data_IF_571357076573
#
_entry.id   IF_571357076573
#
_cell.length_a   1.000
_cell.length_b   1.000
_cell.length_c   1.000
_cell.angle_alpha   90.00
_cell.angle_beta   90.00
_cell.angle_gamma   90.00
#
_symmetry.space_group_name_H-M   'P 1'
#
loop_
_entity.id
_entity.type
_entity.pdbx_description
1 polymer ?
#
# COMPACT_ATOMS: atom_id res chain seq x y z
N UNK A 1 -14.90 -21.74 -16.54
CA UNK A 1 -15.72 -22.15 -17.82
C UNK A 1 -14.77 -23.02 -18.93
N UNK A 2 -15.51 -23.72 -20.15
CA UNK A 2 -15.21 -24.60 -21.40
C UNK A 2 -15.73 -23.88 -22.08
N UNK A 3 -15.10 -23.06 -22.87
CA UNK A 3 -15.20 -22.54 -24.44
C UNK A 3 -15.29 -23.37 -25.63
N UNK A 4 -15.54 -24.51 -26.42
CA UNK A 4 -15.55 -25.68 -26.96
C UNK A 4 -15.73 -24.58 -28.19
N UNK A 5 -16.04 -23.29 -28.61
CA UNK A 5 -16.20 -22.79 -29.98
C UNK A 5 -14.70 -22.40 -30.43
N UNK A 6 -13.35 -22.40 -30.14
CA UNK A 6 -12.50 -22.24 -30.38
C UNK A 6 -11.41 -23.67 -30.72
N UNK A 7 -12.23 -24.67 -30.91
CA UNK A 7 -11.56 -25.73 -31.82
C UNK A 7 -12.02 -25.65 -33.75
N UNK A 8 -10.70 -25.91 -34.20
CA UNK A 8 -10.81 -25.61 -35.42
C UNK A 8 -10.53 -24.27 -36.12
N UNK A 9 -9.54 -23.43 -35.47
CA UNK A 9 -9.17 -21.92 -35.84
C UNK A 9 -7.71 -22.24 -36.71
N UNK A 10 -8.28 -22.18 -37.23
CA UNK A 10 -7.11 -22.20 -38.52
C UNK A 10 -5.84 -21.26 -38.29
N UNK A 11 -4.49 -21.49 -38.37
CA UNK A 11 -3.23 -20.62 -37.94
C UNK A 11 -3.47 -19.41 -38.37
N UNK A 12 -3.33 -18.48 -37.83
CA UNK A 12 -3.10 -17.30 -38.90
C UNK A 12 -4.67 -16.14 -39.19
N UNK A 13 -5.68 -16.85 -38.27
CA UNK A 13 -6.94 -16.43 -38.35
C UNK A 13 -7.25 -15.59 -37.21
N UNK A 14 -8.41 -15.11 -37.64
CA UNK A 14 -8.91 -14.49 -36.13
C UNK A 14 -10.25 -14.92 -36.20
N UNK A 15 -10.88 -15.14 -34.88
CA UNK A 15 -12.33 -15.64 -34.55
C UNK A 15 -12.93 -15.65 -33.72
N UNK A 16 -14.24 -14.30 -33.61
CA UNK A 16 -14.70 -13.83 -32.74
C UNK A 16 -15.71 -14.95 -32.05
N UNK A 17 -15.43 -15.18 -30.99
CA UNK A 17 -16.29 -15.94 -30.11
C UNK A 17 -16.95 -15.52 -29.02
N UNK A 18 -18.07 -16.10 -28.76
CA UNK A 18 -19.26 -15.23 -27.78
C UNK A 18 -19.46 -16.94 -26.72
N UNK A 19 -19.15 -16.14 -25.34
CA UNK A 19 -19.79 -17.40 -24.26
C UNK A 19 -21.08 -16.64 -23.41
N UNK A 20 -22.02 -17.61 -23.64
CA UNK A 20 -22.54 -16.86 -22.38
C UNK A 20 -22.72 -17.01 -21.06
N UNK A 21 -22.11 -18.23 -20.82
CA UNK A 21 -21.79 -19.08 -19.64
C UNK A 21 -20.77 -18.40 -19.22
N UNK A 22 -19.57 -17.57 -20.23
CA UNK A 22 -18.70 -16.73 -18.98
C UNK A 22 -19.04 -15.34 -18.37
N UNK A 23 -20.19 -14.96 -20.23
CA UNK A 23 -21.24 -13.51 -19.50
C UNK A 23 -21.74 -13.87 -17.96
N UNK A 24 -22.44 -15.01 -17.83
CA UNK A 24 -22.93 -15.39 -16.28
C UNK A 24 -22.47 -15.11 -15.61
N UNK A 25 -20.75 -16.04 -15.64
CA UNK A 25 -20.16 -15.88 -14.52
C UNK A 25 -19.10 -14.73 -14.10
N UNK A 26 -19.40 -13.77 -15.18
CA UNK A 26 -18.53 -12.39 -14.71
C UNK A 26 -20.23 -12.03 -14.14
N UNK A 27 -21.13 -11.49 -14.46
CA UNK A 27 -21.93 -11.28 -14.04
C UNK A 27 -22.76 -11.27 -12.11
N UNK A 28 -22.31 -12.56 -11.65
CA UNK A 28 -22.32 -13.64 -11.07
C UNK A 28 -21.52 -12.53 -9.89
N UNK A 29 -20.08 -12.99 -10.76
CA UNK A 29 -19.12 -12.42 -9.55
C UNK A 29 -18.95 -10.80 -9.60
N UNK A 30 -19.59 -10.07 -9.91
CA UNK A 30 -19.63 -8.68 -9.89
C UNK A 30 -21.09 -8.53 -8.91
N UNK A 31 -21.30 -9.47 -8.72
CA UNK A 31 -23.07 -9.33 -7.84
C UNK A 31 -22.83 -9.41 -6.74
N UNK A 32 -21.39 -10.58 -6.36
CA UNK A 32 -21.16 -10.69 -5.10
C UNK A 32 -19.84 -10.06 -4.19
N UNK A 33 -19.09 -10.01 -5.37
CA UNK A 33 -17.83 -9.18 -5.07
C UNK A 33 -17.78 -7.89 -5.94
N UNK A 34 -18.10 -7.26 -6.22
CA UNK A 34 -18.26 -5.73 -7.05
C UNK A 34 -17.94 -4.85 -6.10
N UNK A 35 -17.01 -4.74 -5.20
CA UNK A 35 -15.71 -4.36 -4.43
C UNK A 35 -14.53 -4.54 -4.65
N UNK A 36 -14.58 -6.03 -5.14
CA UNK A 36 -13.19 -7.01 -5.01
C UNK A 36 -12.69 -6.75 -6.20
N UNK A 37 -11.30 -6.98 -6.56
CA UNK A 37 -10.44 -6.95 -8.11
C UNK A 37 -11.08 -8.52 -8.67
N UNK A 38 -11.38 -8.24 -9.75
CA UNK A 38 -12.08 -9.13 -10.26
C UNK A 38 -11.26 -9.30 -12.04
N UNK A 39 -11.03 -10.62 -11.84
CA UNK A 39 -10.46 -11.37 -13.13
C UNK A 39 -10.94 -11.98 -13.90
N UNK A 40 -10.60 -12.38 -15.51
CA UNK A 40 -10.82 -13.35 -15.96
C UNK A 40 -9.35 -14.45 -16.52
N UNK A 41 -9.39 -15.35 -16.20
CA UNK A 41 -7.88 -15.70 -16.99
C UNK A 41 -8.61 -17.23 -17.94
N UNK A 42 -7.60 -16.79 -19.43
CA UNK A 42 -7.73 -17.92 -20.06
C UNK A 42 -6.38 -18.66 -20.33
N UNK A 43 -6.94 -19.90 -20.47
CA UNK A 43 -5.30 -21.10 -20.49
C UNK A 43 -5.81 -21.75 -21.98
N UNK A 44 -5.21 -21.66 -22.71
CA UNK A 44 -5.28 -22.67 -23.53
C UNK A 44 -4.59 -23.46 -23.46
N UNK A 45 -4.91 -24.86 -23.97
CA UNK A 45 -4.41 -26.38 -23.27
C UNK A 45 -4.88 -26.84 -24.65
N UNK A 46 -3.11 -27.53 -24.64
CA UNK A 46 -3.28 -28.87 -26.12
C UNK A 46 -4.70 -29.63 -25.82
N UNK A 47 -4.67 -30.06 -26.84
CA UNK A 47 -5.89 -31.60 -27.11
C UNK A 47 -4.87 -32.40 -27.46
N UNK A 48 -4.09 -32.55 -27.52
CA UNK A 48 -2.99 -33.43 -27.43
C UNK A 48 -2.37 -33.69 -28.98
N UNK A 49 -3.20 -33.59 -29.63
CA UNK A 49 -2.69 -33.63 -31.46
C UNK A 49 -1.78 -33.23 -31.68
N UNK A 50 -1.20 -32.23 -31.61
CA UNK A 50 0.46 -31.80 -31.70
C UNK A 50 1.60 -32.90 -30.78
N UNK A 51 2.94 -32.81 -32.10
CA UNK A 51 3.60 -33.93 -31.41
C UNK A 51 4.56 -33.06 -30.39
N UNK A 52 4.99 -33.90 -29.06
CA UNK A 52 5.68 -34.07 -28.35
C UNK A 52 5.15 -32.48 -27.19
N UNK A 53 3.77 -32.49 -27.70
CA UNK A 53 2.63 -31.75 -26.56
C UNK A 53 1.82 -32.63 -25.95
N UNK A 54 2.07 -32.94 -24.80
CA UNK A 54 1.05 -33.45 -24.35
C UNK A 54 -0.67 -32.78 -24.23
N UNK A 55 -1.45 -33.84 -24.09
CA UNK A 55 -3.12 -33.25 -23.90
C UNK A 55 -3.10 -32.26 -22.24
N UNK A 56 -3.62 -31.20 -22.77
CA UNK A 56 -3.81 -30.43 -21.06
C UNK A 56 -2.93 -29.67 -21.09
N UNK A 57 -1.36 -29.61 -21.54
CA UNK A 57 -0.49 -28.34 -21.90
C UNK A 57 -0.80 -27.42 -22.11
N UNK A 58 -0.73 -26.31 -20.96
CA UNK A 58 -0.87 -25.05 -21.25
C UNK A 58 0.03 -24.40 -21.88
N UNK A 59 -0.70 -23.91 -23.44
CA UNK A 59 0.35 -23.53 -24.56
C UNK A 59 0.40 -21.96 -24.15
N UNK A 60 -0.74 -21.31 -23.68
CA UNK A 60 -0.73 -19.82 -23.75
C UNK A 60 -1.90 -19.24 -22.44
N UNK A 61 -1.45 -18.24 -22.03
CA UNK A 61 -2.51 -17.65 -21.28
C UNK A 61 -2.52 -16.49 -21.08
N UNK A 62 -4.17 -15.92 -20.56
CA UNK A 62 -4.03 -14.14 -20.92
C UNK A 62 -5.02 -13.87 -19.62
N UNK A 63 -4.55 -13.11 -18.85
CA UNK A 63 -5.69 -12.52 -17.85
C UNK A 63 -6.23 -10.98 -17.92
N UNK A 64 -7.73 -10.80 -18.11
CA UNK A 64 -8.36 -9.57 -18.15
C UNK A 64 -8.88 -8.93 -16.75
N UNK A 65 -8.62 -7.94 -15.93
CA UNK A 65 -9.10 -7.28 -15.32
C UNK A 65 -10.37 -6.74 -15.74
N UNK A 66 -11.96 -7.03 -15.20
CA UNK A 66 -13.24 -7.00 -15.03
C UNK A 66 -13.59 -6.05 -14.26
N UNK A 67 -12.90 -6.13 -13.28
CA UNK A 67 -13.45 -4.82 -11.97
C UNK A 67 -11.79 -4.43 -11.27
N UNK A 68 -11.13 -3.32 -10.58
CA UNK A 68 -10.45 -2.99 -10.32
C UNK A 68 -10.95 -3.12 -8.52
N UNK A 69 -10.02 -3.20 -8.08
CA UNK A 69 -10.24 -3.38 -6.70
C UNK A 69 -10.46 -2.11 -5.82
N UNK A 70 -11.71 -1.49 -5.14
CA UNK A 70 -12.11 -0.12 -4.80
C UNK A 70 -11.66 0.03 -2.90
N UNK A 71 -10.87 0.57 -2.90
CA UNK A 71 -10.31 0.79 -1.72
C UNK A 71 -11.41 1.71 -0.80
N UNK A 72 -11.76 0.71 0.01
CA UNK A 72 -12.68 2.25 0.56
C UNK A 72 -11.57 3.61 0.98
N UNK A 73 -12.46 4.98 0.05
CA UNK A 73 -12.01 5.73 0.31
C UNK A 73 -11.19 6.36 2.07
N UNK A 74 -10.06 5.94 2.47
CA UNK A 74 -10.04 6.79 3.96
C UNK A 74 -9.99 8.08 3.34
N UNK A 75 -11.26 8.60 4.06
CA UNK A 75 -11.18 9.89 3.82
C UNK A 75 -10.18 10.56 5.02
N UNK A 76 -9.03 10.52 4.45
CA UNK A 76 -8.09 11.50 4.97
C UNK A 76 -8.28 12.75 4.68
N UNK A 77 -8.63 13.82 5.82
CA UNK A 77 -8.83 14.92 5.70
C UNK A 77 -7.77 15.86 5.47
N UNK A 78 -7.32 16.08 4.00
CA UNK A 78 -6.81 16.90 3.35
C UNK A 78 -7.04 18.44 3.78
N UNK A 79 -6.46 18.65 4.04
CA UNK A 79 -6.68 20.30 4.79
C UNK A 79 -7.26 20.00 6.24
N UNK A 80 -6.53 19.69 7.12
CA UNK A 80 -6.46 20.71 8.58
C UNK A 80 -6.21 22.36 8.09
N UNK A 81 -6.79 23.19 8.32
CA UNK A 81 -6.66 24.28 8.37
C UNK A 81 -6.32 24.22 9.64
N UNK A 82 -4.70 24.71 9.25
CA UNK A 82 -4.11 25.14 11.04
C UNK A 82 -4.33 26.19 11.95
N UNK A 83 -5.57 25.70 12.58
CA UNK A 83 -6.19 26.58 13.56
C UNK A 83 -4.79 26.48 14.86
N UNK A 84 -4.37 27.51 14.65
CA UNK A 84 -3.27 27.95 16.03
C UNK A 84 -4.31 27.72 17.33
N UNK A 85 -4.56 26.76 17.90
CA UNK A 85 -5.61 26.55 19.32
C UNK A 85 -4.38 27.67 20.61
N UNK A 86 -4.36 28.72 20.61
CA UNK A 86 -3.85 29.30 21.95
C UNK A 86 -4.45 28.42 23.13
N UNK A 87 -3.81 28.15 24.35
CA UNK A 87 -4.06 26.98 25.32
C UNK A 87 -5.09 27.46 26.04
N UNK A 88 -5.73 26.19 26.49
CA UNK A 88 -6.27 26.08 27.35
C UNK A 88 -6.83 24.57 27.45
N UNK A 89 -6.26 23.83 28.63
CA UNK A 89 -6.29 22.55 28.95
C UNK A 89 -8.17 22.05 29.45
N UNK A 90 -8.33 22.12 28.21
CA UNK A 90 -10.01 21.16 28.29
C UNK A 90 -9.89 19.86 27.82
N UNK A 91 -10.29 19.33 28.84
CA UNK A 91 -10.38 17.48 28.89
C UNK A 91 -11.87 17.47 27.87
N UNK A 92 -11.54 17.47 26.35
CA UNK A 92 -11.84 17.20 25.55
C UNK A 92 -12.87 15.65 26.08
N UNK A 93 -14.01 15.23 25.81
CA UNK A 93 -14.45 13.70 26.55
C UNK A 93 -14.97 13.43 25.03
N UNK A 94 -13.53 12.53 24.44
CA UNK A 94 -13.46 12.24 23.39
C UNK A 94 -14.45 10.07 23.36
N UNK A 95 -15.67 10.27 23.08
CA UNK A 95 -16.13 9.00 22.54
C UNK A 95 -15.35 8.37 22.07
N UNK A 96 -14.34 8.13 21.55
CA UNK A 96 -13.60 7.42 20.77
C UNK A 96 -12.19 6.91 21.87
N UNK A 97 -12.33 5.82 22.10
CA UNK A 97 -10.98 4.59 22.88
C UNK A 97 -9.94 4.91 22.88
N UNK A 98 -8.96 6.28 22.12
CA UNK A 98 -7.68 6.63 21.80
C UNK A 98 -7.55 7.83 22.98
N UNK A 99 -6.25 7.48 23.36
CA UNK A 99 -5.93 8.39 24.43
C UNK A 99 -4.65 8.89 23.92
N UNK A 100 -4.42 10.35 23.75
CA UNK A 100 -3.10 10.95 23.43
C UNK A 100 -2.48 11.77 24.98
N UNK A 101 -0.95 11.30 25.09
CA UNK A 101 -0.32 12.09 26.10
C UNK A 101 0.94 12.66 25.24
N UNK A 102 0.95 14.33 25.45
CA UNK A 102 2.27 14.98 25.20
C UNK A 102 2.75 15.58 26.14
N UNK A 103 3.98 15.77 25.35
CA UNK A 103 5.34 15.91 26.24
C UNK A 103 5.94 16.88 25.32
N UNK A 104 6.85 17.24 25.90
CA UNK A 104 8.10 18.23 24.81
C UNK A 104 9.43 17.33 23.99
N UNK A 105 8.88 16.19 24.44
CA UNK A 105 9.64 15.01 23.73
C UNK A 105 9.01 14.29 22.65
N UNK A 106 7.59 14.02 22.86
CA UNK A 106 6.87 13.46 22.39
C UNK A 106 5.93 13.48 22.18
N UNK A 107 4.86 12.56 21.09
CA UNK A 107 3.57 12.48 21.47
C UNK A 107 3.16 10.79 21.23
N UNK A 108 2.21 10.42 22.63
CA UNK A 108 1.98 9.16 22.35
C UNK A 108 0.27 9.13 22.68
N UNK A 109 0.02 7.85 21.29
CA UNK A 109 -0.96 7.64 21.01
C UNK A 109 -1.37 5.91 21.61
N UNK A 110 -2.57 6.36 22.57
CA UNK A 110 -2.57 4.60 22.60
C UNK A 110 -4.53 4.40 22.29
N UNK A 111 -4.53 3.32 21.72
CA UNK A 111 -5.78 2.56 21.41
C UNK A 111 -6.03 0.72 22.08
N UNK A 112 -7.00 0.61 22.75
CA UNK A 112 -7.21 -0.16 22.83
C UNK A 112 -5.78 -1.58 23.01
N UNK A 113 -5.54 -1.72 22.00
CA UNK A 113 -4.56 -3.35 21.82
C UNK A 113 -2.97 -2.27 21.48
N UNK A 114 -2.90 -1.14 20.91
CA UNK A 114 -2.14 -0.68 20.84
C UNK A 114 -1.49 0.79 20.88
N UNK A 115 -0.16 0.87 21.25
CA UNK A 115 0.41 2.25 21.72
C UNK A 115 1.32 2.85 20.50
N UNK A 116 1.45 3.90 20.44
CA UNK A 116 2.64 4.19 19.03
C UNK A 116 3.28 5.59 19.67
N UNK A 117 4.57 5.74 19.66
CA UNK A 117 5.25 7.09 20.34
C UNK A 117 6.04 7.96 18.87
N UNK A 118 5.73 9.11 18.82
CA UNK A 118 7.04 9.53 17.57
C UNK A 118 7.35 10.53 18.32
N UNK A 119 8.75 10.47 18.27
CA UNK A 119 9.53 11.53 18.53
C UNK A 119 9.18 13.22 18.17
N UNK A 120 9.24 14.10 19.09
CA UNK A 120 9.32 15.21 18.21
C UNK A 120 10.52 16.03 17.42
N UNK A 121 11.60 15.08 18.18
CA UNK A 121 12.42 15.49 17.50
C UNK A 121 12.68 14.97 16.36
N UNK A 122 12.92 13.41 16.54
CA UNK A 122 13.07 12.82 14.94
C UNK A 122 11.54 12.57 13.85
N UNK A 123 10.70 12.73 14.31
CA UNK A 123 9.64 13.06 13.61
C UNK A 123 9.21 11.34 13.22
N UNK A 124 9.60 10.67 13.89
CA UNK A 124 9.68 8.95 13.49
C UNK A 124 9.14 8.80 14.76
N UNK A 125 8.40 7.22 14.03
CA UNK A 125 7.72 6.43 15.40
C UNK A 125 9.38 5.38 16.17
N UNK A 126 9.33 6.21 17.18
CA UNK A 126 10.53 5.86 18.29
C UNK A 126 9.74 4.42 19.11
N UNK A 127 8.66 4.33 18.70
CA UNK A 127 7.96 3.20 20.00
C UNK A 127 6.89 2.57 19.28
N UNK A 128 6.60 1.24 19.15
CA UNK A 128 5.10 0.67 18.88
C UNK A 128 5.16 -0.64 20.04
N UNK A 129 4.15 -0.70 20.18
CA UNK A 129 3.74 -1.85 21.02
C UNK A 129 2.13 -2.58 20.45
N UNK A 130 1.64 -4.16 20.57
CA UNK A 130 0.32 -4.39 19.97
C UNK A 130 0.22 -5.41 21.22
N UNK A 131 -0.51 -5.31 21.96
CA UNK A 131 -1.04 -5.75 23.06
C UNK A 131 -0.04 -5.80 24.22
N UNK A 132 0.49 -4.89 24.73
CA UNK A 132 2.02 -4.43 25.31
C UNK A 132 2.87 -5.27 25.13
N UNK A 133 3.16 -6.06 23.44
CA UNK A 133 4.01 -7.06 23.22
C UNK A 133 5.04 -5.50 22.25
N UNK A 134 6.34 -5.07 22.60
CA UNK A 134 7.04 -3.88 22.17
C UNK A 134 7.39 -4.62 20.36
N UNK A 135 7.11 -3.91 19.26
CA UNK A 135 7.48 -4.17 18.32
C UNK A 135 9.20 -3.70 17.80
N UNK A 136 9.00 -2.68 18.39
CA UNK A 136 10.53 -1.83 17.95
C UNK A 136 11.27 -2.16 19.04
N UNK A 137 12.75 -2.44 18.44
CA UNK A 137 13.86 -2.18 19.73
C UNK A 137 14.49 -1.23 20.72
N UNK A 138 14.32 -1.27 21.55
CA UNK A 138 15.24 -0.39 22.52
C UNK A 138 15.51 1.01 21.79
N UNK A 139 15.50 2.10 21.90
CA UNK A 139 16.62 3.04 20.96
C UNK A 139 16.39 2.80 19.51
N UNK A 140 15.50 2.13 18.84
CA UNK A 140 15.56 1.69 17.43
C UNK A 140 13.83 2.88 17.02
N UNK A 141 14.11 3.58 15.78
CA UNK A 141 13.14 4.54 15.52
C UNK A 141 12.95 3.69 13.85
N UNK A 142 11.48 3.68 13.53
CA UNK A 142 10.70 3.24 12.54
C UNK A 142 11.37 4.86 11.50
N UNK A 143 12.21 4.23 10.30
CA UNK A 143 12.56 5.08 9.44
C UNK A 143 12.14 4.76 7.65
N UNK A 144 11.72 5.20 7.41
CA UNK A 144 11.63 4.87 5.68
C UNK A 144 12.97 4.33 5.25
N UNK A 145 12.65 3.17 4.50
CA UNK A 145 13.67 3.24 3.84
C UNK A 145 13.65 3.23 1.69
N UNK A 146 14.64 3.67 1.54
CA UNK A 146 14.60 4.36 0.11
C UNK A 146 15.42 3.20 -0.63
N UNK A 147 16.00 2.07 -0.11
CA UNK A 147 17.17 1.21 -0.99
C UNK A 147 16.76 0.00 -0.60
N UNK A 148 16.92 -1.22 -2.05
CA UNK A 148 16.44 -2.16 -1.49
C UNK A 148 18.30 -3.20 -2.14
N UNK A 149 18.78 -4.09 -1.56
CA UNK A 149 19.52 -5.11 -2.90
C UNK A 149 19.58 -4.36 -3.80
N UNK A 150 20.93 -4.09 -4.70
CA UNK A 150 21.01 -4.46 -5.83
C UNK A 150 20.82 -5.51 -7.23
N UNK A 151 20.21 -5.81 -8.00
CA UNK A 151 20.23 -7.24 -8.86
C UNK A 151 20.99 -6.93 -9.89
N UNK A 152 21.58 -8.20 -10.77
CA UNK A 152 22.30 -7.97 -11.60
C UNK A 152 21.88 -7.32 -12.68
N UNK A 153 20.69 -6.53 -13.04
CA UNK A 153 20.32 -5.73 -13.58
C UNK A 153 20.81 -4.66 -13.47
N UNK A 154 20.36 -3.89 -12.12
CA UNK A 154 21.09 -2.66 -11.24
C UNK A 154 22.56 -2.44 -11.83
N UNK A 155 23.41 -3.71 -11.40
CA UNK A 155 24.77 -3.62 -11.18
C UNK A 155 25.37 -3.35 -13.21
N UNK A 156 24.49 -3.90 -14.15
CA UNK A 156 24.94 -4.03 -15.32
C UNK A 156 24.14 -2.60 -15.78
N UNK A 157 23.56 -1.87 -15.38
CA UNK A 157 23.06 -0.12 -15.33
C UNK A 157 23.69 0.41 -14.65
N UNK A 158 24.85 -0.06 -13.62
CA UNK A 158 25.39 0.96 -12.65
C UNK A 158 24.38 1.63 -11.38
N UNK A 159 23.11 1.26 -11.48
CA UNK A 159 22.49 2.15 -10.45
C UNK A 159 22.86 2.35 -9.09
N UNK A 160 23.16 1.33 -8.49
CA UNK A 160 23.89 1.07 -7.54
C UNK A 160 24.90 2.02 -6.91
N UNK A 161 25.58 2.56 -8.29
CA UNK A 161 26.70 3.61 -8.22
C UNK A 161 26.02 5.33 -7.95
N UNK A 162 25.20 5.47 -9.26
CA UNK A 162 24.14 6.96 -9.40
C UNK A 162 23.34 6.97 -8.61
N UNK A 163 22.69 5.81 -7.82
CA UNK A 163 22.09 6.31 -6.83
C UNK A 163 21.76 5.61 -5.71
N UNK A 164 23.41 5.94 -5.21
CA UNK A 164 23.54 5.40 -3.74
C UNK A 164 23.19 6.30 -3.08
N UNK A 165 22.76 7.79 -3.34
CA UNK A 165 22.09 8.68 -2.17
C UNK A 165 21.04 7.89 -1.76
N UNK A 166 20.29 7.29 -2.01
CA UNK A 166 18.96 6.78 -1.74
C UNK A 166 19.19 5.73 -0.71
N UNK A 167 20.60 5.01 -0.20
CA UNK A 167 20.95 4.39 1.07
C UNK A 167 20.47 4.37 2.15
N UNK A 168 20.88 6.41 1.87
CA UNK A 168 21.04 6.55 3.61
C UNK A 168 20.88 8.20 3.31
N UNK A 169 19.92 8.74 3.01
CA UNK A 169 19.48 9.65 2.52
C UNK A 169 19.46 10.95 3.66
N UNK A 170 19.98 11.93 4.13
CA UNK A 170 19.79 13.09 5.19
C UNK A 170 18.53 13.08 4.76
N UNK A 171 17.83 12.82 6.14
CA UNK A 171 16.51 13.76 6.58
C UNK A 171 16.67 14.54 7.74
N UNK A 172 16.39 15.71 7.34
CA UNK A 172 16.14 17.25 8.20
C UNK A 172 14.60 17.10 8.79
N UNK A 173 14.19 16.84 9.57
CA UNK A 173 12.96 17.28 10.46
C UNK A 173 12.87 18.71 10.26
N UNK A 174 11.88 19.11 9.21
CA UNK A 174 11.09 20.84 9.71
C UNK A 174 10.06 21.17 10.26
N UNK A 175 9.05 20.04 10.74
CA UNK A 175 8.14 20.51 10.82
C UNK A 175 7.43 18.98 11.58
N UNK A 176 6.96 19.69 12.38
CA UNK A 176 5.93 18.21 13.05
C UNK A 176 4.26 18.74 13.63
N UNK A 177 3.74 18.48 13.39
CA UNK A 177 2.40 19.08 13.70
C UNK A 177 1.34 17.92 13.97
N UNK A 178 0.59 17.95 15.05
CA UNK A 178 -0.84 16.96 15.56
C UNK A 178 -2.16 17.86 15.26
N UNK A 179 -2.59 17.17 14.92
CA UNK A 179 -4.61 17.68 14.75
C UNK A 179 -5.00 16.63 15.43
N UNK A 180 -5.94 16.83 15.93
CA UNK A 180 -6.68 15.66 16.82
C UNK A 180 -8.49 16.08 16.24
N UNK A 181 -9.18 15.35 15.83
CA UNK A 181 -10.49 14.90 15.06
C UNK A 181 -10.95 14.02 16.60
N UNK A 182 -12.52 14.00 15.57
CA UNK A 182 -13.50 13.07 16.75
C UNK A 182 -13.07 11.58 17.12
N UNK A 183 -12.26 11.07 16.29
CA UNK A 183 -11.94 9.66 16.31
C UNK A 183 -10.80 9.08 15.76
N UNK A 184 -10.15 10.48 15.49
CA UNK A 184 -8.47 10.25 14.98
C UNK A 184 -7.82 11.25 15.41
N UNK A 185 -6.57 11.20 15.23
CA UNK A 185 -5.12 11.85 15.82
C UNK A 185 -4.19 11.74 14.30
N UNK A 186 -3.89 12.81 13.63
CA UNK A 186 -3.05 12.46 12.80
C UNK A 186 -1.62 13.78 13.05
N UNK A 187 -0.82 12.66 13.00
CA UNK A 187 0.40 13.27 13.59
C UNK A 187 1.53 13.50 12.01
N UNK A 188 2.00 14.64 11.88
CA UNK A 188 2.26 15.11 10.35
C UNK A 188 4.04 15.20 10.90
N UNK A 189 5.05 14.77 10.20
CA UNK A 189 6.49 15.11 10.41
C UNK A 189 6.68 15.55 8.75
N UNK A 190 7.48 16.60 8.29
CA UNK A 190 7.71 17.07 7.13
C UNK A 190 9.08 16.75 7.15
N UNK A 191 10.12 16.48 6.57
CA UNK A 191 11.58 16.37 6.35
C UNK A 191 11.85 16.57 4.96
N UNK A 192 13.18 17.97 4.90
CA UNK A 192 13.80 18.00 3.92
C UNK A 192 14.65 16.93 3.86
N UNK A 193 14.96 16.47 2.42
CA UNK A 193 16.10 15.70 2.07
C UNK A 193 16.86 16.46 0.75
N UNK A 194 17.76 17.31 1.29
CA UNK A 194 18.38 18.50 0.76
C UNK A 194 19.73 17.41 -0.66
N UNK A 195 20.13 16.58 -0.44
CA UNK A 195 21.04 15.65 -1.05
C UNK A 195 20.28 14.90 -2.59
N UNK A 196 19.31 15.15 -2.36
CA UNK A 196 18.31 14.28 -3.73
C UNK A 196 16.84 15.86 -4.07
N UNK A 197 17.53 16.79 -3.30
CA UNK A 197 16.40 18.25 -3.37
C UNK A 197 15.08 17.26 -3.35
N UNK A 198 14.73 17.00 -2.29
CA UNK A 198 12.76 16.06 -2.01
C UNK A 198 12.63 16.66 -1.05
N UNK A 199 11.68 17.03 -0.90
CA UNK A 199 10.61 16.81 0.89
C UNK A 199 9.90 15.60 1.26
N UNK A 200 9.91 14.96 2.17
CA UNK A 200 9.78 13.67 2.64
C UNK A 200 8.28 14.30 4.05
N UNK A 201 7.43 13.49 3.34
CA UNK A 201 6.38 13.63 4.33
C UNK A 201 5.24 12.68 4.90
N UNK A 202 5.52 12.55 6.15
CA UNK A 202 5.18 11.29 6.90
C UNK A 202 4.06 11.90 7.79
N UNK A 203 3.03 10.94 7.50
CA UNK A 203 1.38 11.06 8.23
C UNK A 203 1.38 9.74 9.13
N UNK A 204 0.47 10.17 10.34
CA UNK A 204 1.13 8.80 11.01
C UNK A 204 -0.90 9.06 11.54
#
# INVERSE_FOLDING_TARGET
VEIPETKGIAPQTTKMVKSDALKYAIAEAESEHGKEEITVNFAFASDGTEPLVEKGQVMARQQFVINEYQFDKVDTPIAATSTKISGKKGKLQSTSNIEVEETNSYVKVSAKRMSVTIGKKTGLIDYLDVDSEPILKFRESMKPEFWRAPTDNDYGASLQKELKVWKNPVMNLKSFDKSEMKDSVVLTATFEMPEVKAELVLRY
#
